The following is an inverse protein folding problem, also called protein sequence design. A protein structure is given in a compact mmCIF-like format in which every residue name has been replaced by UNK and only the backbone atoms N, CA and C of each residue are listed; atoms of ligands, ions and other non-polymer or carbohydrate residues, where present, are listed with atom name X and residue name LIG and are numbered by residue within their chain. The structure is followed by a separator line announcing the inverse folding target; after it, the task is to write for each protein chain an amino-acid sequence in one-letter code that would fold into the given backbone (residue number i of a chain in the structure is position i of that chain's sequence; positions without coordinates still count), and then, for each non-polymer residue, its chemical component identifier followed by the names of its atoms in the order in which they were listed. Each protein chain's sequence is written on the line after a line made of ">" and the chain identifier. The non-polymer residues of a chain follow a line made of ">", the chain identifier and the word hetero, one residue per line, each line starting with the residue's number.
data_IF_860789485724
#
_entry.id   IF_860789485724
#
_cell.length_a   1.000
_cell.length_b   1.000
_cell.length_c   1.000
_cell.angle_alpha   90.00
_cell.angle_beta   90.00
_cell.angle_gamma   90.00
#
_symmetry.space_group_name_H-M   'P 1'
#
loop_
_entity.id
_entity.type
_entity.pdbx_description
1 polymer ?
#
# COMPACT_ATOMS: atom_id res chain seq x y z
N UNK A 1 3.15 -9.93 9.76
CA UNK A 1 4.30 -10.07 9.83
C UNK A 1 5.13 -8.99 8.52
N UNK A 2 5.88 -8.10 8.77
CA UNK A 2 6.63 -7.51 7.65
C UNK A 2 6.83 -7.91 6.25
N UNK A 3 6.92 -6.98 5.71
CA UNK A 3 6.63 -7.09 4.09
C UNK A 3 7.92 -6.56 3.35
N UNK A 4 8.41 -7.11 2.64
CA UNK A 4 8.97 -6.00 1.24
C UNK A 4 8.45 -6.50 0.08
N UNK A 5 8.19 -5.90 -0.85
CA UNK A 5 8.14 -5.64 -2.03
C UNK A 5 8.36 -4.63 -3.24
N UNK A 6 8.61 -5.35 -4.39
CA UNK A 6 9.18 -4.89 -5.78
C UNK A 6 8.53 -3.72 -5.95
N UNK A 7 9.13 -2.69 -6.48
CA UNK A 7 8.10 -0.95 -7.21
C UNK A 7 7.67 -1.45 -7.84
N UNK A 8 7.59 -2.59 -8.84
CA UNK A 8 6.43 -2.92 -9.77
C UNK A 8 5.62 -3.72 -10.00
N UNK A 9 4.68 -4.33 -8.38
CA UNK A 9 3.84 -5.24 -7.90
C UNK A 9 2.79 -4.07 -8.49
N UNK A 10 2.06 -4.30 -8.53
CA UNK A 10 0.50 -3.67 -8.61
C UNK A 10 -0.16 -3.36 -7.70
N UNK A 11 -0.21 -3.79 -6.79
CA UNK A 11 -0.94 -3.30 -5.36
C UNK A 11 -0.25 -2.85 -4.49
N UNK A 12 0.90 -2.96 -4.31
CA UNK A 12 2.50 -2.28 -3.70
C UNK A 12 1.46 -0.41 -3.66
N UNK A 13 1.76 0.08 -4.20
CA UNK A 13 1.10 1.63 -4.53
C UNK A 13 -0.11 1.84 -3.37
N UNK A 14 -1.07 1.13 -3.51
CA UNK A 14 -2.43 1.00 -2.31
C UNK A 14 -1.83 0.07 -1.26
N UNK A 15 -1.58 -0.84 -1.17
CA UNK A 15 -0.80 -1.83 0.00
C UNK A 15 -0.26 -1.24 0.97
N UNK A 16 0.87 -1.01 0.30
CA UNK A 16 2.36 -0.71 0.90
C UNK A 16 2.49 1.09 1.18
N UNK A 17 2.82 1.20 2.58
CA UNK A 17 3.44 2.93 2.69
C UNK A 17 4.77 2.61 3.19
N UNK A 18 5.54 3.04 2.58
CA UNK A 18 7.53 2.35 2.79
C UNK A 18 7.74 2.75 4.20
N UNK A 19 8.29 2.15 4.37
CA UNK A 19 9.04 2.38 6.17
C UNK A 19 7.61 2.73 7.21
N UNK A 20 6.30 2.35 6.57
CA UNK A 20 5.22 2.35 7.96
C UNK A 20 5.28 1.07 7.55
N UNK A 21 4.40 0.37 6.88
CA UNK A 21 3.83 -0.70 7.27
C UNK A 21 4.02 -1.90 5.85
N UNK A 22 5.62 -1.61 5.75
CA UNK A 22 6.26 -2.55 4.51
C UNK A 22 7.36 -1.67 4.53
N UNK A 23 8.68 -2.38 3.31
CA UNK A 23 9.17 -1.82 2.57
C UNK A 23 9.66 -1.92 1.12
N UNK A 24 9.75 -1.48 0.52
CA UNK A 24 9.23 -1.22 -1.11
C UNK A 24 10.98 -1.44 -1.55
N UNK A 25 11.32 -2.26 -2.27
CA UNK A 25 12.66 -2.04 -3.15
C UNK A 25 12.49 -2.02 -4.73
N UNK A 26 13.53 -1.14 -5.11
CA UNK A 26 13.84 -1.35 -6.99
C UNK A 26 13.72 -2.49 -7.67
N UNK A 27 12.58 -1.96 -8.47
CA UNK A 27 12.63 -3.83 -9.40
C UNK A 27 14.10 -3.80 -10.09
N UNK A 28 14.10 -5.19 -10.11
CA UNK A 28 15.42 -5.56 -10.68
C UNK A 28 16.49 -5.21 -10.37
N UNK A 29 16.51 -4.67 -8.80
CA UNK A 29 17.55 -4.34 -8.16
C UNK A 29 17.78 -5.28 -6.92
N UNK A 30 18.85 -6.24 -7.21
CA UNK A 30 19.39 -7.27 -6.03
C UNK A 30 19.76 -6.47 -4.76
N UNK A 31 20.62 -6.06 -4.88
CA UNK A 31 21.53 -5.30 -3.89
C UNK A 31 20.13 -4.51 -3.17
N UNK A 32 19.66 -3.32 -3.85
CA UNK A 32 18.43 -2.89 -2.98
C UNK A 32 17.55 -4.02 -1.95
N UNK A 33 16.95 -4.95 -3.17
CA UNK A 33 16.37 -5.92 -2.08
C UNK A 33 17.08 -6.89 -0.84
N UNK A 34 18.21 -7.01 -1.19
CA UNK A 34 19.26 -7.90 -0.01
C UNK A 34 19.11 -6.18 0.98
N UNK A 35 19.57 -4.93 0.84
CA UNK A 35 19.27 -4.09 1.93
C UNK A 35 18.46 -3.83 2.50
N UNK A 36 17.06 -3.85 1.68
CA UNK A 36 15.56 -3.79 2.77
C UNK A 36 15.43 -5.14 3.43
N UNK A 37 15.59 -5.77 3.47
CA UNK A 37 15.26 -7.37 4.07
C UNK A 37 16.77 -7.37 5.36
N UNK A 38 17.73 -7.20 4.92
CA UNK A 38 19.06 -6.75 5.93
C UNK A 38 18.21 -5.43 6.84
N UNK A 39 17.89 -4.39 6.45
CA UNK A 39 17.21 -3.66 7.53
C UNK A 39 15.61 -4.14 8.43
N UNK A 40 15.07 -5.03 7.49
CA UNK A 40 13.71 -5.67 8.47
C UNK A 40 14.64 -6.63 10.00
N UNK A 41 15.63 -7.15 9.60
CA UNK A 41 16.22 -8.27 10.25
C UNK A 41 17.32 -7.61 11.38
N UNK A 42 17.83 -7.08 11.14
CA UNK A 42 18.68 -5.78 11.86
C UNK A 42 17.46 -4.80 13.30
N UNK A 43 16.69 -4.36 12.71
CA UNK A 43 15.70 -3.62 13.33
C UNK A 43 14.46 -4.20 13.80
N UNK A 44 14.54 -4.81 14.93
CA UNK A 44 13.30 -5.56 15.08
C UNK A 44 11.91 -4.32 15.65
N UNK A 45 12.31 -3.34 15.77
CA UNK A 45 11.34 -2.34 16.23
C UNK A 45 10.99 -1.86 14.62
N UNK A 46 11.58 -1.82 13.89
CA UNK A 46 11.24 -1.34 12.65
C UNK A 46 10.13 -2.64 11.93
N UNK A 47 10.41 -3.88 12.27
CA UNK A 47 9.73 -5.19 11.82
C UNK A 47 8.94 -5.28 12.63
N UNK A 48 8.49 -4.90 14.07
CA UNK A 48 7.61 -4.99 14.49
C UNK A 48 6.05 -4.17 13.68
N UNK A 49 6.78 -2.56 14.02
CA UNK A 49 5.63 -1.34 13.37
C UNK A 49 5.74 -2.08 12.12
N UNK A 50 5.94 -2.13 11.00
CA UNK A 50 6.00 -2.66 10.09
C UNK A 50 4.72 -3.89 9.75
N UNK A 51 4.91 -4.82 10.57
CA UNK A 51 3.93 -5.77 10.63
C UNK A 51 2.95 -5.77 11.62
N UNK A 52 2.52 -4.79 12.89
CA UNK A 52 1.87 -4.41 13.26
C UNK A 52 0.57 -3.88 12.19
N UNK A 53 0.86 -2.67 11.33
CA UNK A 53 0.58 -1.72 10.54
C UNK A 53 0.63 -2.26 9.45
N UNK A 54 0.84 -3.49 8.71
CA UNK A 54 0.60 -3.96 7.68
C UNK A 54 -0.45 -5.17 7.83
N UNK A 55 -1.29 -5.95 8.92
CA UNK A 55 -1.74 -5.83 9.65
C UNK A 55 -3.50 -4.88 9.65
N UNK A 56 -3.40 -4.24 9.96
CA UNK A 56 -3.95 -2.70 10.53
C UNK A 56 -4.68 -2.79 8.84
N UNK A 57 -3.80 -2.68 7.80
CA UNK A 57 -4.26 -2.28 6.95
C UNK A 57 -4.82 -2.88 6.25
N UNK A 58 -5.07 -4.49 6.32
CA UNK A 58 -5.75 -5.44 5.74
C UNK A 58 -7.06 -5.28 7.10
N UNK A 59 -7.22 -5.53 7.86
CA UNK A 59 -8.25 -5.52 8.63
C UNK A 59 -8.72 -4.42 8.64
N UNK A 60 -8.38 -3.30 8.48
CA UNK A 60 -9.34 -2.28 8.84
C UNK A 60 -9.88 -1.13 7.35
N UNK A 61 -8.46 -1.74 6.64
CA UNK A 61 -8.83 -0.93 5.18
C UNK A 61 -9.68 -2.12 3.72
N UNK A 62 -8.60 -3.29 3.53
CA UNK A 62 -8.36 -4.08 2.69
C UNK A 62 -9.21 -5.34 2.83
N UNK A 63 -10.44 -5.48 3.23
CA UNK A 63 -10.60 -6.26 3.60
C UNK A 63 -12.43 -6.48 3.01
N UNK A 64 -12.98 -7.79 2.55
CA UNK A 64 -14.00 -7.56 1.69
C UNK A 64 -15.38 -7.05 2.42
N UNK A 65 -15.11 -6.23 3.72
CA UNK A 65 -16.33 -5.79 4.18
C UNK A 65 -16.26 -4.56 3.62
N UNK A 66 -14.84 -3.79 3.87
CA UNK A 66 -14.67 -2.52 3.11
C UNK A 66 -14.94 -2.44 1.43
N UNK A 67 -14.65 -3.56 0.97
CA UNK A 67 -15.00 -3.64 -0.54
C UNK A 67 -16.39 -3.97 -1.08
N UNK A 68 -17.02 -4.50 -0.43
CA UNK A 68 -18.65 -4.57 -0.53
C UNK A 68 -19.43 -3.09 -0.47
N UNK A 69 -18.84 -2.70 1.23
CA UNK A 69 -19.62 -1.24 1.54
C UNK A 69 -18.92 -0.37 0.55
N UNK A 70 -17.68 0.02 -0.34
CA UNK A 70 -17.17 0.37 -1.14
C UNK A 70 -17.91 0.58 -2.38
N UNK A 71 -18.25 -0.98 -2.93
CA UNK A 71 -18.09 -1.40 -3.97
C UNK A 71 -20.00 -0.44 -4.15
N UNK A 72 -20.79 -0.43 -3.42
CA UNK A 72 -21.93 -0.25 -3.74
C UNK A 72 -22.00 1.59 -2.99
N UNK A 73 -21.09 2.14 -2.38
CA UNK A 73 -20.68 3.70 -2.61
C UNK A 73 -20.47 4.37 -3.74
N UNK A 74 -19.70 3.46 -4.29
CA UNK A 74 -19.55 3.79 -5.68
C UNK A 74 -20.42 3.76 -6.82
N UNK A 75 -21.56 2.77 -6.67
CA UNK A 75 -22.91 2.57 -7.90
C UNK A 75 -23.32 3.65 -7.12
N UNK A 76 -23.67 3.86 -5.89
CA UNK A 76 -24.79 4.99 -5.35
C UNK A 76 -24.14 6.62 -6.02
N UNK A 77 -22.69 7.15 -5.97
CA UNK A 77 -21.73 7.90 -6.58
C UNK A 77 -21.99 8.71 -7.75
N UNK A 78 -22.22 6.88 -8.74
CA UNK A 78 -22.43 7.08 -9.90
C UNK A 78 -24.08 7.38 -10.25
N UNK A 79 -24.81 6.53 -9.96
CA UNK A 79 -26.04 7.19 -10.21
C UNK A 79 -26.52 8.39 -9.64
N UNK A 80 -26.01 8.85 -8.69
CA UNK A 80 -26.86 10.50 -8.45
C UNK A 80 -25.51 11.50 -8.82
N UNK A 81 -24.70 11.00 -9.84
CA UNK A 81 -23.66 11.89 -10.58
C UNK A 81 -23.06 12.75 -9.55
N UNK A 82 -22.38 12.02 -8.36
CA UNK A 82 -21.52 12.54 -7.19
C UNK A 82 -20.23 11.86 -7.57
N UNK A 83 -19.07 12.92 -6.86
CA UNK A 83 -17.58 13.06 -6.99
C UNK A 83 -17.34 11.32 -6.11
N UNK A 84 -16.36 10.55 -6.87
CA UNK A 84 -16.30 9.37 -6.41
C UNK A 84 -14.79 9.85 -5.47
N UNK A 85 -14.13 10.95 -5.15
CA UNK A 85 -13.04 10.96 -4.74
C UNK A 85 -13.08 10.17 -3.17
N UNK A 86 -13.70 10.17 -2.54
CA UNK A 86 -13.81 9.80 -0.74
C UNK A 86 -13.68 9.04 -0.43
N UNK A 87 -13.51 7.62 -1.62
CA UNK A 87 -13.84 6.24 -1.41
C UNK A 87 -11.97 5.97 -1.08
N UNK A 88 -11.68 5.54 -0.15
CA UNK A 88 -10.21 4.82 0.26
C UNK A 88 -10.42 2.97 0.55
N UNK A 89 -9.00 2.54 0.12
CA UNK A 89 -8.89 1.37 -0.18
C UNK A 89 -9.95 0.95 -1.44
N UNK A 90 -10.33 -0.31 -0.90
CA UNK A 90 -10.84 -0.94 -2.45
C UNK A 90 -12.03 -0.13 -3.28
N UNK A 91 -11.91 -0.01 -4.61
CA UNK A 91 -12.64 1.03 -4.96
C UNK A 91 -12.33 2.03 -5.16
N UNK A 92 -11.12 2.73 -4.59
CA UNK A 92 -10.55 4.02 -4.54
C UNK A 92 -9.89 4.36 -6.11
N UNK A 93 -10.41 5.73 -6.61
CA UNK A 93 -9.41 6.64 -7.54
C UNK A 93 -8.03 5.63 -7.93
N UNK A 94 -8.31 5.35 -8.97
CA UNK A 94 -6.95 4.94 -9.33
C UNK A 94 -5.78 6.05 -9.98
N UNK A 95 -4.84 6.91 -9.34
CA UNK A 95 -3.82 7.71 -9.44
C UNK A 95 -3.04 7.18 -11.05
N UNK A 96 -2.99 8.18 -11.74
CA UNK A 96 -1.57 7.73 -12.16
C UNK A 96 -0.17 8.22 -11.15
N UNK A 97 0.81 7.13 -11.42
CA UNK A 97 2.07 7.07 -10.24
C UNK A 97 3.35 7.04 -11.24
N UNK A 98 4.09 7.29 -10.62
CA UNK A 98 5.59 7.22 -11.63
C UNK A 98 6.16 6.35 -10.86
N UNK A 99 7.14 6.09 -11.63
CA UNK A 99 7.94 4.93 -11.54
C UNK A 99 8.46 5.15 -9.89
N UNK A 100 9.11 6.18 -9.04
CA UNK A 100 9.64 6.17 -8.25
C UNK A 100 8.69 6.33 -6.80
N UNK A 101 7.38 6.40 -7.42
CA UNK A 101 5.95 6.44 -6.52
C UNK A 101 6.46 6.27 -5.05
N UNK A 102 7.27 5.57 -4.87
CA UNK A 102 7.68 4.86 -3.07
C UNK A 102 8.70 6.02 -2.47
N UNK A 103 9.17 6.51 -3.14
CA UNK A 103 10.42 7.74 -2.48
C UNK A 103 10.18 8.67 -2.29
N UNK A 104 9.31 9.26 -1.25
CA UNK A 104 8.87 10.67 -0.22
C UNK A 104 10.18 11.01 -0.60
N UNK A 105 11.16 11.15 -1.11
CA UNK A 105 12.84 11.97 -0.70
C UNK A 105 12.31 13.04 -2.20
N UNK A 106 11.98 12.45 -3.13
CA UNK A 106 11.96 12.94 -4.82
C UNK A 106 10.62 13.46 -4.97
N UNK A 107 9.65 13.54 -4.31
CA UNK A 107 8.00 14.18 -4.45
C UNK A 107 8.75 15.53 -4.22
#
# INVERSE_FOLDING_TARGET
>A
CAVVAGSLVGAAPFLIEDGENGLIFKNEDIDDLISKVEKLLDDSILTEKCGKNAYATIKDKWNYRTAAHNLFALIENIENGTAVNSIEGPCQPAPIISDNWYDRKKV
#
